data_IF_784195192078
#
_entry.id   IF_784195192078
#
_cell.length_a   1.000
_cell.length_b   1.000
_cell.length_c   1.000
_cell.angle_alpha   90.00
_cell.angle_beta   90.00
_cell.angle_gamma   90.00
#
_symmetry.space_group_name_H-M   'P 1'
#
loop_
_entity.id
_entity.type
_entity.pdbx_description
1 polymer ?
#
# COMPACT_ATOMS: atom_id res chain seq x y z
N UNK A 1 -36.37 -57.95 -27.03
CA UNK A 1 -36.84 -58.56 -28.64
C UNK A 1 -34.86 -58.36 -29.11
N UNK A 2 -34.41 -59.11 -29.95
CA UNK A 2 -33.85 -59.73 -30.91
C UNK A 2 -32.84 -58.61 -31.37
N UNK A 3 -31.39 -58.51 -31.13
CA UNK A 3 -30.18 -58.76 -32.02
C UNK A 3 -30.38 -58.01 -33.26
N UNK A 4 -28.92 -57.83 -33.86
CA UNK A 4 -27.79 -57.92 -33.90
C UNK A 4 -26.80 -56.70 -34.36
N UNK A 5 -25.78 -56.47 -33.55
CA UNK A 5 -24.08 -57.06 -33.44
C UNK A 5 -24.06 -57.25 -35.21
N UNK A 6 -23.31 -56.64 -35.79
CA UNK A 6 -22.25 -56.98 -36.77
C UNK A 6 -20.34 -56.24 -36.20
N UNK A 7 -19.62 -56.85 -35.92
CA UNK A 7 -18.39 -56.65 -35.58
C UNK A 7 -17.63 -56.63 -36.76
N UNK A 8 -16.88 -55.74 -37.34
CA UNK A 8 -15.62 -55.93 -38.13
C UNK A 8 -14.53 -56.11 -37.55
N UNK A 9 -13.36 -56.60 -37.08
CA UNK A 9 -12.07 -56.52 -36.72
C UNK A 9 -11.15 -56.30 -37.72
N UNK A 10 -10.09 -56.00 -37.50
CA UNK A 10 -8.91 -56.25 -38.56
C UNK A 10 -7.96 -55.81 -38.05
N UNK A 11 -7.12 -56.19 -37.35
CA UNK A 11 -5.54 -55.88 -36.42
C UNK A 11 -4.81 -55.85 -37.30
N UNK A 12 -3.69 -54.99 -37.33
CA UNK A 12 -2.31 -55.26 -37.68
C UNK A 12 -1.48 -54.46 -36.59
N UNK A 13 -1.16 -54.77 -35.62
CA UNK A 13 0.40 -55.19 -35.57
C UNK A 13 1.31 -54.47 -36.32
N UNK A 14 2.15 -53.27 -35.72
CA UNK A 14 3.50 -53.88 -35.69
C UNK A 14 4.55 -52.59 -35.28
N UNK A 15 5.31 -53.21 -35.02
CA UNK A 15 6.63 -52.81 -34.01
C UNK A 15 6.85 -50.98 -33.22
N UNK A 16 7.32 -51.67 -32.13
CA UNK A 16 7.84 -50.61 -31.29
C UNK A 16 9.37 -50.09 -31.60
N UNK A 17 9.18 -48.76 -31.89
CA UNK A 17 10.47 -48.70 -31.98
C UNK A 17 11.11 -47.40 -31.00
N UNK A 18 11.55 -48.25 -29.96
CA UNK A 18 12.48 -47.73 -28.75
C UNK A 18 13.36 -46.77 -29.88
N UNK A 19 13.42 -45.74 -29.64
CA UNK A 19 14.85 -44.71 -29.75
C UNK A 19 15.45 -44.94 -28.50
N UNK A 20 16.52 -45.08 -28.05
CA UNK A 20 17.07 -45.22 -27.10
C UNK A 20 18.25 -44.19 -27.82
N UNK A 21 18.11 -42.71 -27.80
CA UNK A 21 19.68 -41.83 -27.78
C UNK A 21 19.90 -42.10 -26.76
N UNK A 22 20.86 -43.18 -26.49
CA UNK A 22 22.63 -43.39 -26.38
C UNK A 22 23.35 -42.85 -26.40
N UNK A 23 23.28 -41.13 -26.43
CA UNK A 23 24.68 -40.19 -26.47
C UNK A 23 25.42 -40.16 -25.47
N UNK A 24 26.50 -41.02 -25.00
CA UNK A 24 27.48 -41.55 -24.38
C UNK A 24 27.41 -40.76 -23.25
N UNK A 25 27.99 -40.85 -22.10
CA UNK A 25 28.67 -40.18 -20.95
C UNK A 25 29.90 -39.85 -21.37
N UNK A 26 30.41 -39.11 -21.75
CA UNK A 26 31.43 -38.64 -21.85
C UNK A 26 32.09 -37.83 -20.74
N UNK A 27 32.49 -38.77 -19.65
CA UNK A 27 33.33 -38.23 -18.39
C UNK A 27 34.03 -37.18 -18.96
N UNK A 28 33.87 -35.78 -19.07
CA UNK A 28 34.58 -34.60 -18.86
C UNK A 28 34.26 -34.25 -17.19
N UNK A 29 35.19 -34.55 -16.87
CA UNK A 29 35.80 -33.56 -15.54
C UNK A 29 36.03 -32.55 -16.21
N UNK A 30 35.11 -31.32 -16.33
CA UNK A 30 35.25 -30.26 -16.52
C UNK A 30 35.72 -29.62 -15.21
N UNK A 31 36.96 -29.49 -14.44
CA UNK A 31 37.51 -28.61 -13.59
C UNK A 31 36.18 -27.52 -13.13
N UNK A 32 35.59 -27.05 -12.59
CA UNK A 32 34.82 -25.60 -12.00
C UNK A 32 35.33 -24.73 -12.56
N UNK A 33 34.93 -24.12 -13.20
CA UNK A 33 35.65 -22.43 -13.24
C UNK A 33 35.00 -22.28 -12.10
N UNK A 34 36.30 -22.29 -11.21
CA UNK A 34 35.96 -21.06 -9.97
C UNK A 34 35.39 -19.94 -10.52
N UNK A 35 34.12 -19.71 -10.77
CA UNK A 35 33.44 -18.35 -11.20
C UNK A 35 34.41 -17.20 -10.62
N UNK A 36 35.09 -16.76 -11.58
CA UNK A 36 35.67 -15.80 -11.02
C UNK A 36 35.22 -14.68 -10.19
N UNK A 37 35.24 -14.89 -8.76
CA UNK A 37 34.67 -13.61 -8.52
C UNK A 37 35.41 -12.26 -8.27
N UNK A 38 36.66 -12.39 -8.55
CA UNK A 38 37.79 -10.82 -9.28
C UNK A 38 37.16 -9.90 -9.68
N UNK A 39 36.03 -10.10 -10.31
CA UNK A 39 35.82 -8.91 -11.64
C UNK A 39 34.66 -8.28 -11.09
N UNK A 40 33.94 -8.33 -10.19
CA UNK A 40 32.84 -7.89 -9.26
C UNK A 40 34.02 -7.06 -8.28
N UNK A 41 34.99 -7.96 -7.97
CA UNK A 41 35.99 -6.52 -6.68
C UNK A 41 36.09 -5.05 -7.72
N UNK A 42 36.74 -5.58 -8.72
CA UNK A 42 37.73 -4.90 -9.60
C UNK A 42 36.50 -3.59 -10.47
N UNK A 43 35.39 -3.72 -10.22
CA UNK A 43 34.55 -2.96 -10.50
C UNK A 43 34.59 -1.45 -9.22
N UNK A 44 34.57 -2.12 -7.82
CA UNK A 44 34.57 -1.72 -6.95
C UNK A 44 35.88 -0.48 -6.64
N UNK A 45 36.85 -1.03 -7.19
CA UNK A 45 37.84 -0.51 -6.86
C UNK A 45 38.28 0.92 -7.69
N UNK A 46 37.89 1.58 -8.86
CA UNK A 46 37.84 1.76 -10.11
C UNK A 46 37.66 3.18 -9.53
N UNK A 47 38.49 3.79 -8.85
CA UNK A 47 37.88 5.43 -8.12
C UNK A 47 37.76 6.82 -9.12
N UNK A 48 37.78 6.27 -10.32
CA UNK A 48 37.76 7.23 -11.11
C UNK A 48 36.43 6.90 -11.85
N UNK A 49 35.68 5.44 -11.55
CA UNK A 49 34.08 5.50 -12.26
C UNK A 49 33.25 6.14 -11.31
N UNK A 50 33.95 6.34 -9.65
CA UNK A 50 33.17 6.61 -8.43
C UNK A 50 32.28 7.44 -8.05
N UNK A 51 31.63 8.68 -9.15
CA UNK A 51 31.01 9.79 -8.83
C UNK A 51 30.40 10.54 -9.82
N UNK A 52 30.76 10.32 -11.11
CA UNK A 52 30.64 11.21 -12.31
C UNK A 52 29.45 10.95 -12.84
N UNK A 53 28.93 9.73 -12.73
CA UNK A 53 27.84 9.44 -13.67
C UNK A 53 26.25 9.20 -12.39
N UNK A 54 25.24 9.52 -11.98
CA UNK A 54 24.37 9.32 -11.10
C UNK A 54 23.34 8.76 -11.96
N UNK A 55 23.90 9.72 -13.13
CA UNK A 55 22.58 9.39 -14.17
C UNK A 55 22.65 7.36 -14.60
N UNK A 56 23.51 6.82 -14.52
CA UNK A 56 23.84 5.48 -14.79
C UNK A 56 23.39 4.53 -13.17
N UNK A 57 22.99 4.76 -12.81
CA UNK A 57 22.32 4.34 -11.22
C UNK A 57 20.77 3.85 -11.67
N UNK A 58 20.77 2.97 -12.79
CA UNK A 58 19.33 2.25 -12.65
C UNK A 58 19.52 1.04 -12.32
N UNK A 59 19.10 1.30 -10.53
CA UNK A 59 18.89 0.27 -9.47
C UNK A 59 16.88 -0.08 -9.40
N UNK A 60 17.19 -1.26 -9.34
CA UNK A 60 15.68 -2.04 -9.51
C UNK A 60 15.26 -2.03 -8.21
N UNK A 61 14.25 -2.13 -7.53
CA UNK A 61 13.53 -2.34 -6.37
C UNK A 61 12.92 -3.72 -6.50
N UNK A 62 13.29 -4.77 -5.75
CA UNK A 62 12.37 -6.26 -5.85
C UNK A 62 12.49 -6.80 -4.88
N UNK A 63 10.97 -7.98 -5.10
CA UNK A 63 11.16 -8.58 -3.86
C UNK A 63 11.71 -9.80 -3.58
N UNK A 64 12.39 -9.68 -2.57
CA UNK A 64 13.00 -11.25 -1.64
C UNK A 64 11.79 -12.50 -1.43
N UNK A 65 11.59 -12.00 0.00
CA UNK A 65 10.80 -13.53 0.20
C UNK A 65 9.37 -12.66 0.44
N UNK A 66 9.01 -11.60 0.26
CA UNK A 66 7.65 -10.88 0.46
C UNK A 66 7.03 -11.32 -0.77
N UNK A 67 5.80 -11.82 -0.67
CA UNK A 67 4.80 -12.30 -1.67
C UNK A 67 3.95 -10.45 -1.92
N UNK A 68 4.24 -9.82 -2.93
CA UNK A 68 3.56 -8.55 -2.64
C UNK A 68 2.18 -8.62 -2.96
N UNK A 69 1.63 -9.97 -3.87
CA UNK A 69 0.24 -10.35 -3.76
C UNK A 69 -0.57 -10.38 -2.54
N UNK A 70 -0.08 -11.08 -1.73
CA UNK A 70 -0.39 -11.46 -0.13
C UNK A 70 -0.18 -10.18 0.37
N UNK A 71 0.42 -9.11 0.55
CA UNK A 71 1.06 -7.84 1.38
C UNK A 71 0.38 -6.80 0.83
N UNK A 72 -0.24 -6.02 2.09
CA UNK A 72 -0.56 -4.44 1.80
C UNK A 72 0.90 -3.79 1.48
N UNK A 73 0.97 -2.70 0.64
CA UNK A 73 2.36 -1.90 0.74
C UNK A 73 2.18 -0.76 1.46
N UNK A 74 1.41 -0.82 2.58
CA UNK A 74 1.41 -0.17 3.54
C UNK A 74 1.73 -0.38 4.93
N UNK A 75 2.72 -1.73 4.88
CA UNK A 75 2.75 -2.77 5.71
C UNK A 75 4.63 -2.71 5.67
N UNK A 76 4.74 -1.83 5.17
CA UNK A 76 6.73 -1.53 5.09
C UNK A 76 6.20 0.17 5.05
N UNK A 77 5.52 1.02 5.07
CA UNK A 77 5.70 2.47 5.86
C UNK A 77 6.32 1.99 7.34
N UNK A 78 6.88 3.94 7.54
CA UNK A 78 6.72 3.92 8.65
C UNK A 78 5.68 3.98 9.70
N UNK A 79 4.39 4.82 9.12
CA UNK A 79 3.17 5.05 9.92
C UNK A 79 2.02 4.55 8.90
N UNK A 80 2.00 2.64 9.26
CA UNK A 80 0.52 2.59 8.23
C UNK A 80 -1.01 3.17 9.28
N UNK A 81 -1.60 3.77 8.16
CA UNK A 81 -3.04 4.07 8.80
C UNK A 81 -3.73 2.66 9.38
N UNK A 82 -3.24 1.35 8.83
CA UNK A 82 -4.29 0.38 9.69
C UNK A 82 -3.08 -0.84 10.08
N UNK A 83 -2.66 -0.02 11.51
CA UNK A 83 -1.93 -0.99 12.41
C UNK A 83 -2.26 -2.44 12.28
N UNK A 84 -3.48 -2.77 12.19
CA UNK A 84 -4.01 -4.62 12.40
C UNK A 84 -3.07 -5.02 11.06
N UNK A 85 -2.85 -4.01 10.21
CA UNK A 85 -2.17 -5.31 8.84
C UNK A 85 -0.62 -5.00 8.93
N UNK A 86 0.30 -4.80 9.90
CA UNK A 86 1.55 -5.09 9.72
C UNK A 86 1.91 -4.80 11.59
N UNK A 87 3.17 -5.82 11.39
CA UNK A 87 4.17 -5.49 12.96
C UNK A 87 5.47 -4.85 12.34
N UNK A 88 5.18 -4.30 11.35
CA UNK A 88 7.14 -3.67 10.39
C UNK A 88 6.39 -2.08 10.95
N UNK A 89 7.53 -2.09 11.51
CA UNK A 89 7.56 -0.12 11.27
C UNK A 89 8.70 0.02 10.41
N UNK A 90 8.41 0.20 9.26
CA UNK A 90 9.28 0.22 7.95
C UNK A 90 10.52 1.75 8.10
N UNK A 91 10.90 2.26 9.39
CA UNK A 91 11.27 3.50 9.35
C UNK A 91 12.81 3.79 8.57
N UNK A 92 13.68 4.75 8.42
CA UNK A 92 14.68 4.43 8.04
C UNK A 92 15.65 3.60 8.32
N UNK A 93 15.93 3.27 9.42
CA UNK A 93 16.96 1.92 10.00
C UNK A 93 16.73 0.37 9.83
N UNK A 94 15.04 0.49 9.70
CA UNK A 94 14.73 -0.88 8.57
C UNK A 94 15.09 -1.11 7.24
N UNK A 95 14.91 0.17 6.58
CA UNK A 95 15.55 0.17 5.22
C UNK A 95 16.89 -0.10 5.15
N UNK A 96 17.48 0.83 5.96
CA UNK A 96 19.15 0.74 6.30
C UNK A 96 19.63 -0.78 6.52
N UNK A 97 19.61 -1.45 7.46
CA UNK A 97 19.80 -2.59 8.04
C UNK A 97 19.98 -3.71 6.59
N UNK A 98 18.17 -3.60 5.65
CA UNK A 98 18.02 -4.35 4.25
C UNK A 98 18.46 -3.85 3.37
N UNK A 99 18.91 -3.51 3.14
CA UNK A 99 19.37 -2.41 1.65
C UNK A 99 20.57 -1.98 1.70
N UNK A 100 21.54 -1.83 2.58
CA UNK A 100 22.88 -1.25 2.68
C UNK A 100 23.49 -2.55 3.42
N UNK A 101 23.31 -3.94 3.08
CA UNK A 101 24.06 -4.61 3.87
C UNK A 101 25.83 -4.79 4.08
N UNK A 102 26.51 -5.00 5.44
CA UNK A 102 28.07 -5.08 5.26
C UNK A 102 28.52 -6.02 4.73
N UNK A 103 28.00 -6.79 3.37
CA UNK A 103 28.65 -7.31 2.19
C UNK A 103 27.67 -7.90 1.09
N UNK A 104 28.55 -7.86 -0.18
CA UNK A 104 27.67 -8.46 -1.16
C UNK A 104 26.54 -9.79 -1.25
N UNK A 105 25.50 -9.75 -1.48
CA UNK A 105 24.89 -10.90 -0.86
C UNK A 105 24.85 -11.76 -1.90
N UNK A 106 24.88 -13.25 -2.19
CA UNK A 106 25.11 -13.65 -3.26
C UNK A 106 23.38 -13.98 -3.46
N UNK A 107 22.90 -14.47 -4.68
CA UNK A 107 21.52 -14.55 -4.91
C UNK A 107 20.42 -15.39 -3.65
N UNK A 108 20.91 -16.46 -2.94
CA UNK A 108 20.33 -17.08 -2.79
C UNK A 108 19.96 -16.28 -1.10
N UNK A 109 20.90 -15.81 -0.63
CA UNK A 109 21.20 -14.51 0.30
C UNK A 109 19.82 -13.49 0.47
N UNK A 110 19.78 -12.59 -1.34
CA UNK A 110 19.03 -11.64 -1.53
C UNK A 110 17.31 -12.50 -1.63
N UNK A 111 17.23 -13.38 -1.98
CA UNK A 111 16.06 -14.21 -1.53
C UNK A 111 15.76 -14.32 -0.55
N UNK A 112 16.38 -14.86 0.71
CA UNK A 112 15.71 -13.74 2.13
C UNK A 112 15.62 -13.01 2.88
N UNK A 113 16.05 -12.35 2.27
CA UNK A 113 15.70 -10.35 2.50
C UNK A 113 14.24 -10.39 2.31
N UNK A 114 13.93 -9.16 2.77
CA UNK A 114 12.42 -8.69 2.06
C UNK A 114 12.17 -8.13 1.02
N UNK A 115 12.98 -6.82 0.95
CA UNK A 115 13.39 -6.46 -0.63
C UNK A 115 15.20 -6.68 -0.69
N UNK A 116 15.29 -6.12 -1.79
CA UNK A 116 16.55 -5.39 -2.12
C UNK A 116 16.73 -4.81 -3.36
N UNK A 117 17.77 -3.91 -3.51
CA UNK A 117 18.01 -2.53 -4.45
C UNK A 117 19.37 -2.85 -5.13
N UNK A 118 19.23 -3.36 -6.41
CA UNK A 118 20.92 -3.74 -7.24
C UNK A 118 20.50 -3.11 -8.73
N UNK A 119 21.29 -2.59 -9.15
CA UNK A 119 21.54 -2.72 -10.75
C UNK A 119 21.37 -3.97 -11.47
N UNK A 120 21.49 -3.69 -12.74
CA UNK A 120 21.32 -4.94 -13.15
C UNK A 120 22.25 -6.29 -13.12
N UNK A 121 23.48 -5.12 -13.14
CA UNK A 121 25.20 -6.13 -12.57
C UNK A 121 25.03 -6.58 -11.35
N UNK A 122 23.91 -6.42 -10.23
CA UNK A 122 24.00 -6.91 -8.86
C UNK A 122 24.36 -5.77 -7.83
N UNK A 123 24.81 -4.82 -8.53
CA UNK A 123 25.88 -3.75 -7.24
C UNK A 123 24.65 -3.34 -6.63
N UNK A 124 25.05 -3.38 -5.33
CA UNK A 124 24.14 -2.99 -4.21
C UNK A 124 24.48 -1.47 -3.65
N UNK A 125 23.52 -0.90 -3.41
CA UNK A 125 23.62 0.66 -2.87
C UNK A 125 24.76 1.08 -1.96
N UNK A 126 25.39 -0.05 -1.02
CA UNK A 126 26.62 0.05 0.08
C UNK A 126 27.93 0.70 -0.59
N UNK A 127 28.05 0.37 -1.85
CA UNK A 127 28.91 1.22 -2.51
C UNK A 127 29.44 2.61 -2.61
N UNK A 128 27.61 3.66 -2.25
CA UNK A 128 27.60 4.69 -2.05
C UNK A 128 28.00 5.50 -0.44
N UNK A 129 28.18 4.37 0.31
CA UNK A 129 28.06 4.66 1.63
C UNK A 129 29.54 5.52 2.53
N UNK A 130 30.77 5.05 1.32
CA UNK A 130 31.70 6.07 1.89
C UNK A 130 31.44 7.42 1.55
N UNK A 131 30.76 8.27 0.50
CA UNK A 131 31.13 9.54 0.35
C UNK A 131 29.37 9.68 0.51
N UNK A 132 28.10 8.97 0.88
CA UNK A 132 27.04 9.47 0.82
C UNK A 132 26.66 9.30 2.25
N UNK A 133 26.34 9.96 2.79
CA UNK A 133 24.98 9.43 4.00
C UNK A 133 23.35 8.98 3.34
N UNK A 134 23.29 7.61 2.96
CA UNK A 134 22.09 7.38 2.41
C UNK A 134 20.83 7.29 3.26
N UNK A 135 19.88 8.21 3.57
CA UNK A 135 18.42 7.90 4.05
C UNK A 135 17.26 7.33 3.08
N UNK A 136 16.14 6.57 3.84
CA UNK A 136 14.98 6.05 3.49
C UNK A 136 13.84 6.59 3.88
N UNK A 137 12.88 6.33 3.03
CA UNK A 137 11.50 6.69 3.20
C UNK A 137 10.81 6.39 2.34
N UNK A 138 9.78 5.27 2.72
CA UNK A 138 8.78 4.73 2.18
C UNK A 138 7.28 4.91 2.42
N UNK A 139 6.42 4.93 0.98
CA UNK A 139 5.23 5.61 0.81
C UNK A 139 4.60 4.61 0.19
N UNK A 140 3.23 4.45 0.39
CA UNK A 140 2.14 3.60 -0.41
C UNK A 140 1.18 4.16 -0.60
N UNK A 141 0.46 3.31 -2.12
CA UNK A 141 -0.62 3.53 -2.50
C UNK A 141 -1.08 2.24 -2.97
N UNK A 142 -2.53 1.82 -1.45
CA UNK A 142 -2.91 0.49 -1.18
C UNK A 142 -4.31 0.47 -2.22
N UNK A 143 -4.86 1.54 -2.79
CA UNK A 143 -5.34 1.62 -4.11
C UNK A 143 -4.80 0.72 -5.04
N UNK A 144 -4.17 1.10 -5.41
CA UNK A 144 -2.86 0.64 -6.61
C UNK A 144 -2.21 -0.53 -6.18
N UNK A 145 -1.84 -0.77 -5.53
CA UNK A 145 -0.73 -2.09 -5.05
C UNK A 145 0.43 -1.97 -4.83
N UNK A 146 0.69 -0.65 -5.07
CA UNK A 146 2.60 0.31 -5.26
C UNK A 146 3.21 0.71 -3.82
N UNK A 147 4.17 -0.04 -3.95
CA UNK A 147 5.39 0.67 -2.64
C UNK A 147 6.17 1.44 -3.21
N UNK A 148 6.55 2.88 -2.75
CA UNK A 148 7.47 3.98 -3.41
C UNK A 148 8.80 3.97 -2.18
N UNK A 149 9.60 3.48 -2.60
CA UNK A 149 10.56 4.49 -1.83
C UNK A 149 11.92 5.28 -2.21
N UNK A 150 11.58 5.98 -1.26
CA UNK A 150 12.40 7.16 -1.67
C UNK A 150 13.58 7.31 -0.81
N UNK A 151 14.99 7.34 -1.55
CA UNK A 151 16.06 7.10 -1.05
C UNK A 151 17.20 8.40 -1.55
N UNK A 152 17.23 9.22 -0.58
CA UNK A 152 18.26 10.24 -1.14
C UNK A 152 19.35 10.07 -0.33
N UNK A 153 20.42 10.70 -1.22
CA UNK A 153 22.45 10.76 -1.03
C UNK A 153 22.15 12.02 -0.22
N UNK A 154 23.09 12.10 0.52
CA UNK A 154 23.28 13.56 1.30
C UNK A 154 25.05 13.21 1.36
N UNK A 155 25.75 14.75 0.69
CA UNK A 155 27.38 14.27 0.64
C UNK A 155 27.39 14.47 1.77
N UNK A 156 29.14 13.89 2.44
CA UNK A 156 29.55 13.72 3.43
C UNK A 156 30.56 14.82 3.49
N UNK A 157 30.98 14.85 2.22
CA UNK A 157 31.94 16.22 2.32
C UNK A 157 31.84 17.01 0.79
N UNK A 158 31.65 18.40 0.98
CA UNK A 158 30.98 19.09 -0.02
C UNK A 158 32.65 19.35 -0.96
N UNK A 159 33.64 18.93 -0.67
CA UNK A 159 34.89 19.73 -1.05
C UNK A 159 35.24 19.08 -2.14
N UNK A 160 35.10 17.52 -1.89
CA UNK A 160 34.85 16.78 -3.28
C UNK A 160 33.84 17.10 -4.51
N UNK A 161 34.37 17.31 -5.05
CA UNK A 161 33.46 17.65 -6.55
C UNK A 161 31.96 16.30 -6.52
N UNK A 162 31.18 16.52 -5.52
CA UNK A 162 30.11 15.60 -5.09
C UNK A 162 28.60 16.46 -5.34
N UNK A 163 27.67 15.76 -5.82
CA UNK A 163 26.31 16.37 -5.67
C UNK A 163 26.44 16.44 -4.15
N UNK A 164 25.53 17.76 -4.06
CA UNK A 164 25.46 17.86 -2.44
C UNK A 164 24.01 16.70 -2.46
N UNK A 165 22.70 16.93 -2.66
CA UNK A 165 21.46 16.38 -2.58
C UNK A 165 21.25 15.65 -3.59
N UNK A 166 21.51 13.75 -3.67
CA UNK A 166 20.35 13.42 -4.89
C UNK A 166 19.52 12.52 -4.16
N UNK A 167 18.51 12.58 -4.80
CA UNK A 167 16.97 11.49 -4.74
C UNK A 167 16.32 11.27 -5.60
N UNK A 168 16.22 9.55 -5.14
CA UNK A 168 15.78 8.61 -6.53
C UNK A 168 14.43 8.47 -5.54
N UNK A 169 13.36 7.93 -6.15
CA UNK A 169 12.35 7.60 -5.97
C UNK A 169 12.57 5.97 -6.91
N UNK A 170 12.11 5.15 -6.50
CA UNK A 170 12.09 3.88 -6.61
C UNK A 170 10.34 3.37 -6.58
N UNK A 171 9.85 2.66 -7.62
CA UNK A 171 8.48 2.01 -7.28
C UNK A 171 8.81 0.78 -7.53
N UNK A 172 7.72 -0.19 -7.05
CA UNK A 172 7.48 -1.30 -7.02
C UNK A 172 5.95 -1.96 -6.83
N UNK A 173 5.02 -2.32 -7.85
CA UNK A 173 4.27 -2.46 -8.49
C UNK A 173 3.93 -3.98 -8.08
N UNK A 174 2.50 -4.29 -7.65
CA UNK A 174 2.17 -5.67 -7.44
C UNK A 174 1.50 -6.31 -6.12
N UNK A 175 1.62 -5.25 -5.07
CA UNK A 175 1.42 -5.54 -3.50
C UNK A 175 -0.39 -5.62 -3.68
N UNK A 176 -1.13 -6.38 -2.90
CA UNK A 176 -2.58 -6.81 -2.63
C UNK A 176 -3.14 -4.93 -2.35
N UNK A 177 -4.25 -4.68 -3.50
CA UNK A 177 -5.00 -3.87 -3.51
C UNK A 177 -6.15 -3.95 -2.13
N UNK A 178 -6.48 -2.46 -1.69
CA UNK A 178 -7.20 -2.87 0.05
C UNK A 178 -8.75 -2.71 -0.90
N UNK A 179 -9.41 -3.67 0.05
CA UNK A 179 -11.18 -3.51 0.09
C UNK A 179 -11.65 -3.04 0.99
N UNK A 180 -13.31 -2.82 0.68
CA UNK A 180 -13.78 -2.26 2.06
C UNK A 180 -13.25 -3.52 3.38
N UNK A 181 -13.60 -4.55 2.66
CA UNK A 181 -13.85 -5.67 4.00
C UNK A 181 -11.96 -6.01 4.17
N UNK A 182 -10.96 -5.73 4.03
CA UNK A 182 -10.05 -4.70 4.53
C UNK A 182 -9.86 -4.06 5.59
N UNK A 183 -10.90 -3.25 5.91
CA UNK A 183 -11.11 -2.33 7.08
C UNK A 183 -12.07 -1.77 7.43
N UNK A 184 -13.06 -2.64 7.40
CA UNK A 184 -14.59 -2.61 8.22
C UNK A 184 -14.72 -2.32 9.21
N UNK A 185 -13.48 -3.30 10.08
CA UNK A 185 -13.52 -3.17 11.06
C UNK A 185 -12.68 -1.77 12.27
N UNK A 186 -12.06 -1.17 11.63
CA UNK A 186 -11.29 -0.14 11.61
C UNK A 186 -11.85 0.88 11.79
N UNK A 187 -13.08 1.51 11.05
CA UNK A 187 -14.09 2.31 10.89
C UNK A 187 -14.68 2.18 11.47
N UNK A 188 -15.13 3.15 12.66
CA UNK A 188 -15.91 3.68 13.93
C UNK A 188 -16.25 4.77 13.72
N UNK A 189 -17.21 5.32 14.58
CA UNK A 189 -17.72 6.68 15.41
C UNK A 189 -17.70 6.32 17.06
N UNK A 190 -16.47 7.44 17.43
CA UNK A 190 -16.63 7.35 18.74
C UNK A 190 -17.33 7.95 19.60
N UNK A 191 -18.12 6.78 20.52
CA UNK A 191 -19.36 6.99 20.89
C UNK A 191 -19.50 8.56 21.84
N UNK A 192 -17.56 8.22 22.51
CA UNK A 192 -18.07 9.35 23.88
C UNK A 192 -17.55 10.80 23.03
N UNK A 193 -17.01 10.55 21.68
CA UNK A 193 -16.76 11.96 21.22
C UNK A 193 -18.06 12.37 19.85
N UNK A 194 -18.98 12.03 19.76
CA UNK A 194 -20.07 11.96 18.94
C UNK A 194 -21.13 12.28 19.87
N UNK A 195 -21.77 13.85 19.45
CA UNK A 195 -22.54 14.41 20.55
C UNK A 195 -23.37 15.05 19.51
N UNK A 196 -24.57 15.77 19.89
CA UNK A 196 -25.22 16.74 19.38
C UNK A 196 -24.44 18.28 19.80
N UNK A 197 -24.37 19.10 18.83
CA UNK A 197 -23.87 20.71 19.18
C UNK A 197 -25.20 21.42 19.61
N UNK A 198 -25.75 21.24 21.29
CA UNK A 198 -27.05 21.76 21.81
C UNK A 198 -26.90 22.97 21.89
N UNK A 199 -25.80 24.22 21.57
CA UNK A 199 -25.48 25.30 21.86
C UNK A 199 -25.88 25.85 19.80
N UNK A 200 -25.80 25.10 19.21
CA UNK A 200 -26.05 25.63 17.80
C UNK A 200 -27.71 25.21 17.33
N UNK A 201 -28.03 23.70 17.83
CA UNK A 201 -29.72 23.44 18.16
C UNK A 201 -30.48 24.54 18.45
N UNK A 202 -29.63 25.49 19.86
CA UNK A 202 -30.52 26.12 20.44
C UNK A 202 -30.97 27.09 19.84
N UNK A 203 -30.63 27.80 18.66
CA UNK A 203 -31.65 28.89 17.64
C UNK A 203 -32.22 28.48 17.49
N UNK A 204 -32.73 27.04 17.24
CA UNK A 204 -34.25 26.79 16.76
C UNK A 204 -35.23 26.77 18.26
N UNK A 205 -36.22 27.14 18.48
CA UNK A 205 -37.47 28.00 19.58
C UNK A 205 -38.11 26.11 19.73
N UNK A 206 -38.15 25.66 18.50
CA UNK A 206 -38.79 24.34 18.06
C UNK A 206 -38.32 23.08 17.65
N UNK A 207 -38.64 21.66 18.39
CA UNK A 207 -38.11 20.20 17.53
C UNK A 207 -39.11 20.48 15.87
N UNK A 208 -39.84 21.06 15.77
CA UNK A 208 -40.48 21.40 14.44
C UNK A 208 -39.79 22.18 13.96
N UNK A 209 -39.39 23.30 14.19
CA UNK A 209 -38.42 24.79 13.54
C UNK A 209 -37.67 24.15 12.99
N UNK A 210 -36.28 22.83 14.29
CA UNK A 210 -35.36 22.73 13.64
C UNK A 210 -35.32 21.50 12.04
N UNK A 211 -36.24 20.84 12.50
CA UNK A 211 -36.78 19.36 11.18
C UNK A 211 -37.33 20.49 10.15
N UNK A 212 -38.07 21.46 10.00
CA UNK A 212 -38.31 22.33 8.71
C UNK A 212 -37.19 23.08 8.20
N UNK A 213 -36.28 23.29 8.84
CA UNK A 213 -34.59 23.88 9.04
C UNK A 213 -33.93 22.94 7.99
N UNK A 214 -33.82 22.40 8.60
CA UNK A 214 -33.03 20.86 7.74
C UNK A 214 -33.84 20.20 6.19
N UNK A 215 -34.95 20.07 6.38
CA UNK A 215 -36.01 19.69 5.28
C UNK A 215 -35.97 20.47 4.04
N UNK A 216 -36.21 22.07 4.53
CA UNK A 216 -35.80 23.36 3.61
C UNK A 216 -34.50 22.73 2.38
N UNK A 217 -33.61 21.96 2.98
CA UNK A 217 -32.29 21.86 2.68
C UNK A 217 -31.81 20.56 1.71
N UNK A 218 -33.45 20.01 1.17
CA UNK A 218 -33.18 18.41 0.82
C UNK A 218 -32.54 18.56 -0.92
N UNK A 219 -33.20 19.88 -1.27
CA UNK A 219 -32.56 19.56 -2.97
C UNK A 219 -31.23 20.08 -3.13
N UNK A 220 -30.36 20.36 -1.78
CA UNK A 220 -28.72 21.09 -1.56
C UNK A 220 -28.21 20.29 -0.84
N UNK A 221 -27.65 19.33 -1.55
CA UNK A 221 -26.95 18.48 -0.75
C UNK A 221 -25.37 18.92 -0.13
N UNK A 222 -24.76 20.07 -0.34
CA UNK A 222 -23.73 20.55 -0.11
C UNK A 222 -24.40 21.20 1.55
N UNK A 223 -25.38 22.33 1.25
CA UNK A 223 -25.80 22.86 2.56
C UNK A 223 -26.50 21.97 3.41
N UNK A 224 -26.89 20.97 2.88
CA UNK A 224 -27.48 19.66 3.64
C UNK A 224 -26.11 18.90 4.77
N UNK A 225 -24.87 19.33 3.70
CA UNK A 225 -23.87 18.05 4.28
C UNK A 225 -23.39 19.30 5.77
N UNK A 226 -23.47 20.53 5.43
CA UNK A 226 -22.67 21.86 6.16
C UNK A 226 -23.51 21.75 7.05
N UNK A 227 -25.26 21.65 7.24
CA UNK A 227 -26.00 21.69 8.43
C UNK A 227 -25.95 20.97 9.47
N UNK A 228 -25.71 19.51 8.75
CA UNK A 228 -25.19 18.43 9.91
C UNK A 228 -24.05 18.39 10.54
N UNK A 229 -22.73 18.71 9.79
CA UNK A 229 -21.33 19.23 10.70
C UNK A 229 -21.22 20.64 11.55
N UNK A 230 -21.69 21.36 10.82
CA UNK A 230 -21.64 22.53 12.01
C UNK A 230 -23.41 23.04 12.64
N UNK A 231 -24.34 22.55 12.19
CA UNK A 231 -25.52 22.43 13.06
C UNK A 231 -25.72 21.60 14.02
N UNK A 232 -25.84 20.19 13.72
CA UNK A 232 -27.11 18.94 14.30
C UNK A 232 -25.34 18.10 15.04
N UNK A 233 -24.55 17.76 14.39
CA UNK A 233 -23.42 17.14 15.91
C UNK A 233 -22.05 17.33 15.36
N UNK A 234 -21.79 17.03 16.28
CA UNK A 234 -19.88 16.84 16.50
C UNK A 234 -19.70 15.59 16.61
N UNK A 235 -19.15 14.51 15.42
CA UNK A 235 -18.66 13.47 15.72
C UNK A 235 -17.51 13.06 15.31
N UNK A 236 -16.90 12.20 17.01
CA UNK A 236 -15.77 11.89 16.26
C UNK A 236 -15.88 10.56 15.24
N UNK A 237 -14.51 10.45 14.97
CA UNK A 237 -14.18 8.98 13.97
C UNK A 237 -13.04 8.76 14.59
N UNK A 238 -12.93 7.23 14.29
CA UNK A 238 -11.50 6.73 14.15
C UNK A 238 -10.47 7.50 13.20
N UNK A 239 -9.45 6.99 13.73
CA UNK A 239 -8.38 7.76 12.71
C UNK A 239 -8.16 7.39 11.29
N UNK A 240 -8.43 6.51 10.99
CA UNK A 240 -9.19 5.17 9.78
C UNK A 240 -10.29 6.29 8.97
N UNK A 241 -10.56 6.59 9.81
CA UNK A 241 -12.26 7.20 8.76
C UNK A 241 -12.22 8.48 8.80
N UNK A 242 -13.18 8.36 7.88
CA UNK A 242 -14.01 10.18 7.91
C UNK A 242 -15.50 10.07 7.14
N UNK A 243 -16.34 11.09 7.73
CA UNK A 243 -17.84 10.91 7.37
C UNK A 243 -17.77 11.67 6.02
N UNK A 244 -18.45 11.37 5.24
CA UNK A 244 -19.07 12.17 4.26
C UNK A 244 -20.60 12.20 4.47
N UNK A 245 -20.61 13.34 4.74
CA UNK A 245 -21.52 14.31 5.36
C UNK A 245 -22.73 14.67 4.06
N UNK A 246 -22.43 14.78 2.66
CA UNK A 246 -22.88 14.64 2.14
C UNK A 246 -24.03 14.14 1.41
N UNK A 247 -23.63 12.36 2.12
CA UNK A 247 -24.37 11.00 1.94
C UNK A 247 -25.24 10.86 2.91
N UNK A 248 -24.50 11.33 4.36
CA UNK A 248 -25.44 11.14 5.61
C UNK A 248 -26.28 11.68 5.46
N UNK A 249 -27.91 11.22 6.21
CA UNK A 249 -28.78 10.86 6.74
C UNK A 249 -29.32 11.79 7.53
N UNK A 250 -30.26 12.27 7.68
CA UNK A 250 -30.59 12.83 8.96
C UNK A 250 -32.61 12.46 8.78
N UNK A 251 -33.30 11.81 9.92
CA UNK A 251 -34.56 11.50 10.64
C UNK A 251 -35.14 12.09 11.54
N UNK A 252 -35.83 12.68 11.53
CA UNK A 252 -36.77 13.33 12.91
C UNK A 252 -38.21 12.35 13.34
N UNK A 253 -37.89 11.52 14.56
CA UNK A 253 -39.12 11.29 15.09
C UNK A 253 -39.28 11.91 16.06
N UNK A 254 -40.66 11.72 16.48
CA UNK A 254 -41.79 12.13 17.72
C UNK A 254 -41.58 11.01 19.11
N UNK A 255 -41.39 11.81 20.23
CA UNK A 255 -41.43 13.35 20.54
C UNK A 255 -39.74 13.30 20.63
N UNK A 256 -39.29 14.17 19.87
CA UNK A 256 -37.98 14.81 19.79
C UNK A 256 -36.56 14.01 19.58
N UNK A 257 -36.74 12.64 18.52
CA UNK A 257 -35.38 12.47 18.24
C UNK A 257 -35.07 12.75 17.00
N UNK A 258 -33.82 12.43 16.94
CA UNK A 258 -32.70 12.08 15.77
C UNK A 258 -32.21 11.59 15.42
N UNK A 259 -32.39 10.74 14.34
CA UNK A 259 -31.15 9.31 13.89
C UNK A 259 -30.52 10.08 12.82
N UNK A 260 -29.27 10.05 13.01
CA UNK A 260 -27.82 10.02 11.94
C UNK A 260 -27.88 8.97 11.42
N UNK A 261 -27.74 8.67 10.20
CA UNK A 261 -27.35 7.66 9.56
C UNK A 261 -25.79 8.17 9.09
N UNK A 262 -25.01 8.14 9.95
CA UNK A 262 -23.84 8.74 9.14
C UNK A 262 -22.92 7.37 7.76
N UNK A 263 -22.54 7.89 7.17
CA UNK A 263 -21.71 7.42 6.04
C UNK A 263 -20.08 7.64 6.49
N UNK A 264 -19.21 6.70 6.85
CA UNK A 264 -17.68 6.69 6.88
C UNK A 264 -17.46 5.51 5.63
N UNK A 265 -16.44 6.57 5.79
CA UNK A 265 -15.15 5.71 4.17
C UNK A 265 -14.39 5.67 4.89
N UNK A 266 -12.98 4.73 4.73
CA UNK A 266 -11.62 5.39 5.11
C UNK A 266 -10.69 5.96 4.43
N UNK A 267 -9.82 6.42 5.22
CA UNK A 267 -8.86 6.77 4.53
C UNK A 267 -7.95 6.05 4.20
N UNK A 268 -6.92 6.17 3.43
CA UNK A 268 -6.29 5.05 2.42
C UNK A 268 -5.28 5.67 1.68
N UNK A 269 -4.08 5.26 2.30
CA UNK A 269 -2.92 5.66 1.68
C UNK A 269 -2.78 5.52 0.00
N UNK A 270 -2.91 6.87 -0.93
CA UNK A 270 -2.62 6.56 -2.08
C UNK A 270 -1.46 7.40 -2.70
N UNK A 271 -0.58 7.44 -2.94
CA UNK A 271 0.66 8.11 -2.78
C UNK A 271 0.99 7.55 -4.27
N UNK A 272 1.57 8.87 -4.90
CA UNK A 272 1.88 8.99 -6.25
C UNK A 272 3.21 9.67 -6.10
N UNK A 273 3.71 9.74 -7.90
CA UNK A 273 5.02 10.31 -7.89
C UNK A 273 5.27 11.75 -7.16
N UNK A 274 3.73 12.43 -7.36
CA UNK A 274 3.94 14.11 -7.18
C UNK A 274 3.75 14.26 -5.84
N UNK A 275 2.70 13.35 -5.49
CA UNK A 275 2.33 13.17 -4.13
C UNK A 275 2.92 11.87 -3.58
N UNK A 276 3.68 12.17 -2.35
CA UNK A 276 4.05 11.07 -1.79
C UNK A 276 3.32 10.72 -0.38
N UNK A 277 2.89 11.76 0.14
CA UNK A 277 1.86 11.40 1.35
C UNK A 277 0.38 11.63 0.94
N UNK A 278 0.46 11.55 -0.13
CA UNK A 278 -1.56 11.51 -0.16
C UNK A 278 -2.06 10.30 0.55
N UNK A 279 -2.98 11.04 1.04
CA UNK A 279 -4.03 9.89 1.63
C UNK A 279 -5.55 10.32 1.21
N UNK A 280 -6.21 9.66 0.38
CA UNK A 280 -7.83 9.63 -0.37
C UNK A 280 -8.69 9.28 0.55
N UNK A 281 -9.78 10.18 0.77
CA UNK A 281 -11.00 9.26 1.12
C UNK A 281 -11.65 8.88 -0.02
N UNK A 282 -11.95 7.61 0.16
CA UNK A 282 -12.21 6.67 -0.75
C UNK A 282 -14.22 6.73 -0.81
N UNK A 283 -15.01 7.23 -1.79
CA UNK A 283 -16.03 7.67 -0.81
C UNK A 283 -16.88 6.64 -2.11
N UNK A 284 -16.41 5.65 -3.38
CA UNK A 284 -17.24 4.96 -4.15
C UNK A 284 -18.32 4.22 -3.61
N UNK A 285 -18.87 4.06 -4.57
CA UNK A 285 -20.10 3.16 -4.23
C UNK A 285 -19.56 1.76 -3.64
N UNK A 286 -20.12 1.34 -2.43
CA UNK A 286 -19.65 -0.35 -1.82
C UNK A 286 -17.99 -0.45 -1.03
N UNK A 287 -17.97 1.08 -0.89
CA UNK A 287 -16.79 1.86 0.21
C UNK A 287 -16.90 2.71 1.11
N UNK A 288 -18.08 2.07 1.99
CA UNK A 288 -18.24 2.92 2.83
C UNK A 288 -19.07 2.16 4.05
N UNK A 289 -19.22 2.45 5.29
CA UNK A 289 -19.68 1.77 6.42
C UNK A 289 -21.24 2.91 6.62
N UNK A 290 -21.96 2.04 7.00
CA UNK A 290 -23.37 3.37 7.44
C UNK A 290 -23.23 2.86 9.17
N UNK A 291 -23.28 3.58 9.97
CA UNK A 291 -23.76 3.71 11.57
C UNK A 291 -25.02 4.72 11.81
N UNK A 292 -26.00 3.81 12.20
CA UNK A 292 -27.31 4.83 12.60
C UNK A 292 -26.55 5.39 14.37
N UNK A 293 -27.06 6.54 14.63
CA UNK A 293 -26.62 7.02 15.83
C UNK A 293 -28.43 8.01 16.22
N UNK A 294 -28.54 7.41 17.21
CA UNK A 294 -30.15 8.11 17.90
C UNK A 294 -29.98 9.11 18.58
N UNK A 295 -30.10 10.60 19.15
CA UNK A 295 -30.29 11.45 19.77
C UNK A 295 -31.37 11.67 20.16
N UNK A 296 -31.96 11.56 21.18
CA UNK A 296 -33.05 12.40 22.42
C UNK A 296 -32.66 13.92 22.64
N UNK A 297 -33.93 14.55 21.99
CA UNK A 297 -33.77 16.12 22.37
C UNK A 297 -34.10 16.56 23.73
N UNK A 298 -33.85 16.75 24.84
CA UNK A 298 -34.44 17.10 25.99
C UNK A 298 -35.14 17.84 26.16
N UNK A 299 -34.57 19.47 25.32
CA UNK A 299 -34.86 20.51 25.58
C UNK A 299 -36.75 21.01 25.19
N UNK A 300 -37.11 20.19 24.06
CA UNK A 300 -38.25 20.54 23.48
C UNK A 300 -39.17 19.74 24.10
N UNK A 301 -38.98 19.02 25.22
CA UNK A 301 -40.13 18.52 26.07
C UNK A 301 -41.09 19.19 26.86
#
# INVERSE_FOLDING_TARGET
MKKSLKIFLTTSLTSVAVIALTAGITVATKSHPTEKLPELAVLANNQNLKYKNYQSLMFELQPGRVDPKQSFASAYVEDPIFKTNSEITANNKYWENLLLPKKILTKSEQQNQDFYITTSQAVPLNVFKDAYNIQFKSFANDLEGVLYLRVSFVAKDLNKNLTPNVTTIYKLSGFKKITLSDVTNTIFLKNDATQLRNEQIDQYQTFTALKEAYQKLQNDSQKRAEFIENTLVLAGTSDTARIDYRKTEVSFEDPNVIKINFYLAPLIKSATLTDLNSIQFHNTEGFYTQIEKTFHIEKFK
#
